data_IF_588167014463
#
_entry.id   IF_588167014463
#
_cell.length_a   1.000
_cell.length_b   1.000
_cell.length_c   1.000
_cell.angle_alpha   90.00
_cell.angle_beta   90.00
_cell.angle_gamma   90.00
#
_symmetry.space_group_name_H-M   'P 1'
#
loop_
_entity.id
_entity.type
_entity.pdbx_description
1 polymer ?
#
# COMPACT_ATOMS: atom_id res chain seq x y z
N UNK A 1 -30.09 -9.61 -29.30
CA UNK A 1 -30.43 -10.71 -28.42
C UNK A 1 -29.76 -10.59 -27.48
N UNK A 2 -29.08 -10.10 -26.58
CA UNK A 2 -28.12 -9.86 -25.29
C UNK A 2 -29.26 -9.93 -23.76
N UNK A 3 -30.79 -9.13 -24.08
CA UNK A 3 -31.14 -8.96 -23.47
C UNK A 3 -32.30 -10.25 -22.80
N UNK A 4 -32.58 -10.82 -24.01
CA UNK A 4 -33.20 -12.33 -23.53
C UNK A 4 -32.04 -13.00 -23.29
N UNK A 5 -30.80 -13.51 -23.66
CA UNK A 5 -29.72 -14.73 -22.85
C UNK A 5 -29.74 -13.81 -21.27
N UNK A 6 -29.79 -12.80 -20.79
CA UNK A 6 -29.60 -12.45 -19.75
C UNK A 6 -30.28 -12.47 -19.26
N UNK A 7 -31.67 -12.54 -19.02
CA UNK A 7 -32.55 -12.85 -18.47
C UNK A 7 -33.34 -13.97 -18.36
N UNK A 8 -32.75 -15.17 -19.47
CA UNK A 8 -32.80 -16.32 -19.11
C UNK A 8 -32.03 -16.96 -18.59
N UNK A 9 -30.76 -16.28 -18.31
CA UNK A 9 -29.38 -16.90 -17.62
C UNK A 9 -29.98 -16.20 -15.83
N UNK A 10 -30.71 -15.30 -15.41
CA UNK A 10 -31.28 -15.09 -14.37
C UNK A 10 -32.37 -15.44 -13.64
N UNK A 11 -33.23 -15.93 -15.10
CA UNK A 11 -34.24 -17.01 -14.11
C UNK A 11 -33.10 -18.53 -13.60
N UNK A 12 -32.25 -18.83 -14.78
CA UNK A 12 -31.90 -20.23 -14.46
C UNK A 12 -30.99 -20.19 -13.04
N UNK A 13 -31.07 -19.37 -11.99
CA UNK A 13 -30.41 -18.64 -10.79
C UNK A 13 -28.78 -18.65 -10.78
N UNK A 14 -28.36 -17.52 -11.95
CA UNK A 14 -27.12 -17.71 -12.65
C UNK A 14 -26.10 -18.63 -12.29
N UNK A 15 -26.09 -19.26 -12.59
CA UNK A 15 -24.94 -20.31 -13.28
C UNK A 15 -23.71 -19.86 -13.75
N UNK A 16 -22.81 -19.88 -12.76
CA UNK A 16 -21.49 -19.20 -12.99
C UNK A 16 -20.94 -19.67 -14.71
N UNK A 17 -20.56 -20.46 -14.76
CA UNK A 17 -20.12 -20.64 -16.09
C UNK A 17 -20.79 -20.77 -17.37
N UNK A 18 -22.49 -20.68 -17.36
CA UNK A 18 -23.11 -19.93 -18.21
C UNK A 18 -22.39 -18.48 -18.38
N UNK A 19 -22.84 -17.51 -17.30
CA UNK A 19 -22.37 -16.38 -17.35
C UNK A 19 -21.20 -15.96 -17.43
N UNK A 20 -20.01 -16.92 -17.65
CA UNK A 20 -18.45 -16.49 -18.05
C UNK A 20 -19.00 -16.49 -19.72
N UNK A 21 -19.48 -17.82 -19.79
CA UNK A 21 -19.67 -17.82 -21.44
C UNK A 21 -20.31 -16.97 -22.32
N UNK A 22 -21.57 -16.02 -21.41
CA UNK A 22 -22.27 -15.00 -21.85
C UNK A 22 -21.55 -14.10 -22.02
N UNK A 23 -20.71 -14.00 -21.08
CA UNK A 23 -19.39 -12.43 -20.65
C UNK A 23 -18.41 -12.70 -22.21
N UNK A 24 -18.51 -13.68 -22.15
CA UNK A 24 -17.56 -14.02 -23.34
C UNK A 24 -18.03 -13.76 -24.91
N UNK A 25 -18.88 -13.89 -25.05
CA UNK A 25 -19.55 -13.51 -25.93
C UNK A 25 -20.22 -12.45 -25.78
N UNK A 26 -20.57 -11.39 -25.23
CA UNK A 26 -20.70 -10.10 -25.53
C UNK A 26 -20.41 -9.20 -24.58
N UNK A 27 -18.86 -9.32 -24.18
CA UNK A 27 -18.53 -8.32 -23.51
C UNK A 27 -17.07 -8.41 -24.14
N UNK A 28 -16.06 -7.15 -24.35
CA UNK A 28 -14.89 -7.02 -25.12
C UNK A 28 -13.84 -7.23 -24.11
N UNK A 29 -14.01 -6.85 -22.51
CA UNK A 29 -13.18 -6.86 -21.70
C UNK A 29 -11.93 -8.30 -21.26
N UNK A 30 -11.17 -8.72 -22.23
CA UNK A 30 -10.19 -9.29 -21.89
C UNK A 30 -10.01 -9.86 -20.67
N UNK A 31 -9.50 -9.19 -19.89
CA UNK A 31 -8.98 -8.92 -18.52
C UNK A 31 -9.85 -9.57 -17.77
N UNK A 32 -11.10 -8.63 -17.25
CA UNK A 32 -12.44 -9.28 -16.50
C UNK A 32 -12.26 -10.82 -17.12
N UNK A 33 -12.48 -11.49 -18.45
CA UNK A 33 -13.06 -13.02 -18.74
C UNK A 33 -11.87 -13.45 -18.17
N UNK A 34 -10.45 -13.39 -18.14
CA UNK A 34 -9.33 -13.75 -17.23
C UNK A 34 -9.63 -13.80 -16.29
N UNK A 35 -9.88 -12.95 -15.76
CA UNK A 35 -10.52 -13.28 -13.78
C UNK A 35 -11.71 -13.39 -13.80
N UNK A 36 -12.63 -13.96 -14.47
CA UNK A 36 -14.27 -14.61 -14.43
C UNK A 36 -13.53 -16.43 -14.20
N UNK A 37 -12.89 -16.45 -15.32
CA UNK A 37 -12.32 -18.00 -15.87
C UNK A 37 -11.49 -18.44 -14.50
N UNK A 38 -10.92 -17.63 -13.96
CA UNK A 38 -9.45 -17.76 -13.00
C UNK A 38 -10.21 -18.51 -11.25
N UNK A 39 -11.69 -18.28 -10.93
CA UNK A 39 -12.18 -18.70 -10.09
C UNK A 39 -13.36 -18.16 -9.62
N UNK A 40 -14.00 -19.17 -9.06
CA UNK A 40 -15.54 -19.04 -8.91
C UNK A 40 -15.35 -18.39 -7.45
N UNK A 41 -16.16 -17.01 -7.12
CA UNK A 41 -15.86 -16.73 -6.03
C UNK A 41 -16.91 -15.86 -5.54
N UNK A 42 -17.95 -15.45 -4.60
CA UNK A 42 -19.26 -14.54 -4.39
C UNK A 42 -18.66 -13.25 -5.03
N UNK A 43 -18.23 -12.54 -4.52
CA UNK A 43 -18.02 -11.19 -5.21
C UNK A 43 -17.72 -11.22 -6.86
N UNK A 44 -17.23 -11.92 -7.26
CA UNK A 44 -17.04 -12.36 -9.00
C UNK A 44 -18.21 -12.66 -9.82
N UNK A 45 -19.18 -13.32 -8.95
CA UNK A 45 -20.23 -13.59 -9.78
C UNK A 45 -21.00 -12.74 -9.52
N UNK A 46 -21.33 -11.67 -8.50
CA UNK A 46 -21.54 -10.59 -8.59
C UNK A 46 -21.53 -9.40 -9.01
N UNK A 47 -19.96 -9.33 -9.43
CA UNK A 47 -19.52 -8.45 -10.26
C UNK A 47 -19.84 -9.00 -11.73
N UNK A 48 -19.89 -10.44 -12.47
CA UNK A 48 -20.46 -10.62 -13.49
C UNK A 48 -21.54 -10.54 -13.87
N UNK A 49 -22.89 -10.79 -12.84
CA UNK A 49 -23.89 -10.54 -12.98
C UNK A 49 -24.43 -9.21 -13.62
N UNK A 50 -23.85 -7.89 -12.28
CA UNK A 50 -23.28 -6.92 -12.94
C UNK A 50 -23.11 -6.47 -14.08
N UNK A 51 -22.31 -6.61 -14.42
CA UNK A 51 -21.98 -6.43 -15.77
C UNK A 51 -22.71 -7.00 -16.91
N UNK A 52 -23.13 -8.50 -17.01
CA UNK A 52 -24.33 -8.51 -17.81
C UNK A 52 -25.12 -8.47 -17.82
N UNK A 53 -26.25 -7.77 -16.53
CA UNK A 53 -27.16 -7.00 -16.61
C UNK A 53 -27.00 -5.16 -16.90
N UNK A 54 -25.61 -4.50 -16.71
CA UNK A 54 -25.67 -3.52 -17.59
C UNK A 54 -25.31 -3.82 -19.19
N UNK A 55 -24.73 -4.75 -19.41
CA UNK A 55 -24.34 -4.64 -21.09
C UNK A 55 -25.60 -5.28 -21.89
N UNK A 56 -26.55 -6.25 -21.13
CA UNK A 56 -28.10 -5.87 -21.75
C UNK A 56 -28.75 -4.64 -21.41
N UNK A 57 -28.48 -3.47 -20.88
CA UNK A 57 -29.18 -2.61 -20.35
C UNK A 57 -30.25 -2.91 -19.84
N UNK A 58 -30.30 -3.95 -18.86
CA UNK A 58 -31.29 -4.32 -17.91
C UNK A 58 -31.44 -3.24 -16.18
N UNK A 59 -32.33 -3.03 -15.35
CA UNK A 59 -32.51 -2.60 -14.18
C UNK A 59 -31.32 -3.74 -13.34
N UNK A 60 -30.38 -2.94 -12.68
CA UNK A 60 -29.26 -3.45 -11.29
C UNK A 60 -30.13 -4.22 -10.19
N UNK A 61 -31.37 -4.07 -10.04
CA UNK A 61 -32.08 -4.54 -9.24
C UNK A 61 -32.99 -5.74 -9.79
N UNK A 62 -32.37 -5.99 -10.95
CA UNK A 62 -32.91 -7.93 -11.73
C UNK A 62 -31.60 -8.85 -11.15
N UNK A 63 -30.14 -8.15 -10.46
CA UNK A 63 -29.02 -9.19 -10.21
C UNK A 63 -30.00 -9.94 -8.75
N UNK A 64 -30.87 -9.44 -8.07
CA UNK A 64 -31.01 -10.32 -6.88
C UNK A 64 -32.73 -10.36 -6.91
N UNK A 65 -33.21 -10.14 -7.88
CA UNK A 65 -34.62 -9.91 -7.98
C UNK A 65 -34.38 -11.79 -8.03
N UNK A 66 -36.23 -11.63 -7.57
CA UNK A 66 -36.25 -13.59 -7.60
C UNK A 66 -37.08 -13.71 -8.69
N UNK A 67 -36.29 -15.16 -9.74
CA UNK A 67 -36.84 -15.61 -10.90
C UNK A 67 -38.17 -15.55 -11.28
N UNK A 68 -39.23 -15.20 -10.19
CA UNK A 68 -40.38 -15.01 -10.34
C UNK A 68 -41.20 -13.31 -10.64
N UNK A 69 -39.51 -12.39 -10.75
CA UNK A 69 -40.16 -11.21 -10.57
C UNK A 69 -39.50 -10.45 -12.03
N UNK A 70 -39.09 -11.34 -12.64
CA UNK A 70 -38.19 -11.14 -14.06
C UNK A 70 -39.38 -11.15 -15.21
N UNK A 71 -39.21 -10.39 -16.09
CA UNK A 71 -40.19 -10.11 -17.39
C UNK A 71 -40.31 -11.05 -17.98
N UNK A 72 -41.19 -11.74 -18.17
CA UNK A 72 -41.33 -12.69 -19.10
C UNK A 72 -41.61 -14.17 -18.63
N UNK A 73 -41.65 -14.40 -17.04
CA UNK A 73 -41.02 -15.81 -16.44
C UNK A 73 -43.00 -16.60 -16.77
N UNK A 74 -42.52 -17.97 -17.23
CA UNK A 74 -43.22 -18.53 -17.27
C UNK A 74 -42.86 -20.28 -16.45
N UNK A 75 -43.76 -20.29 -15.52
CA UNK A 75 -43.47 -21.18 -14.68
C UNK A 75 -43.32 -22.29 -15.09
N UNK A 76 -42.38 -23.21 -15.60
CA UNK A 76 -41.78 -24.04 -16.02
C UNK A 76 -41.08 -25.26 -14.94
N UNK A 77 -41.98 -26.00 -14.65
CA UNK A 77 -41.16 -27.06 -13.83
C UNK A 77 -39.93 -28.14 -14.27
N UNK A 78 -38.84 -28.52 -13.40
CA UNK A 78 -38.49 -29.57 -12.17
C UNK A 78 -37.07 -29.76 -13.46
N UNK A 79 -36.07 -30.45 -12.97
CA UNK A 79 -34.90 -31.01 -13.27
C UNK A 79 -33.93 -30.04 -13.92
N UNK A 80 -31.97 -30.05 -13.56
CA UNK A 80 -31.53 -31.17 -12.71
C UNK A 80 -30.42 -30.86 -12.34
N UNK A 81 -30.04 -31.33 -10.69
CA UNK A 81 -28.79 -31.55 -10.19
C UNK A 81 -27.60 -32.57 -10.87
N UNK A 82 -26.52 -33.19 -10.57
CA UNK A 82 -25.92 -32.46 -10.52
C UNK A 82 -24.48 -33.08 -11.65
N UNK A 83 -23.14 -32.92 -11.52
CA UNK A 83 -22.20 -33.55 -10.77
C UNK A 83 -21.36 -32.71 -10.28
N UNK A 84 -21.14 -33.13 -8.99
CA UNK A 84 -19.57 -32.82 -8.28
C UNK A 84 -18.89 -33.30 -8.54
N UNK A 85 -17.75 -32.98 -9.12
CA UNK A 85 -15.42 -33.47 -9.32
C UNK A 85 -14.66 -32.82 -8.41
N UNK A 86 -14.04 -34.04 -7.70
CA UNK A 86 -13.11 -33.55 -6.93
C UNK A 86 -11.92 -33.70 -7.58
N UNK A 87 -10.62 -33.48 -6.63
CA UNK A 87 -9.16 -33.52 -6.36
C UNK A 87 -8.64 -33.07 -8.50
N UNK A 88 -7.05 -32.18 -8.04
CA UNK A 88 -5.76 -32.36 -6.86
C UNK A 88 -5.39 -31.08 -7.47
N UNK A 89 -4.33 -31.11 -6.28
CA UNK A 89 -3.24 -29.48 -6.17
C UNK A 89 -1.85 -29.67 -7.39
N UNK A 90 -1.86 -28.41 -8.07
CA UNK A 90 -0.76 -28.11 -8.40
C UNK A 90 0.10 -26.93 -8.39
N UNK A 91 0.75 -27.06 -8.49
CA UNK A 91 1.99 -25.96 -8.10
C UNK A 91 2.34 -24.30 -9.15
N UNK A 92 2.62 -23.62 -8.19
CA UNK A 92 2.60 -22.08 -9.00
C UNK A 92 3.50 -21.90 -10.20
N UNK A 93 3.30 -22.25 -11.49
CA UNK A 93 3.95 -21.75 -12.22
C UNK A 93 4.04 -20.17 -12.77
N UNK A 94 4.88 -19.36 -11.78
CA UNK A 94 5.62 -17.91 -12.54
C UNK A 94 5.72 -18.36 -14.09
N UNK A 95 5.23 -17.29 -14.42
CA UNK A 95 4.68 -16.65 -15.63
C UNK A 95 5.09 -15.26 -15.60
N UNK A 96 6.67 -14.96 -16.02
CA UNK A 96 7.30 -13.95 -16.72
C UNK A 96 6.00 -12.99 -18.06
N UNK A 97 6.70 -11.58 -17.43
CA UNK A 97 5.80 -10.60 -17.70
C UNK A 97 6.03 -10.24 -19.34
N UNK A 98 5.38 -10.18 -19.75
CA UNK A 98 6.01 -9.69 -21.35
C UNK A 98 5.29 -8.61 -21.71
N UNK A 99 6.08 -7.61 -21.70
CA UNK A 99 6.30 -6.29 -22.39
C UNK A 99 5.05 -5.24 -22.56
N UNK A 100 4.80 -3.96 -22.00
CA UNK A 100 4.08 -3.23 -21.92
C UNK A 100 4.75 -2.36 -22.94
N UNK A 101 3.91 -1.27 -23.55
CA UNK A 101 4.43 0.05 -24.25
C UNK A 101 5.17 0.75 -23.29
N UNK A 102 6.31 0.95 -24.35
CA UNK A 102 7.20 2.14 -24.63
C UNK A 102 7.62 2.72 -23.06
N UNK A 103 7.65 1.78 -21.96
CA UNK A 103 7.38 2.69 -20.05
C UNK A 103 9.29 1.57 -20.48
N UNK A 104 10.34 2.39 -19.44
CA UNK A 104 11.14 1.34 -19.55
C UNK A 104 10.95 0.22 -18.26
N UNK A 105 11.34 -1.00 -18.38
CA UNK A 105 11.11 -1.77 -17.89
C UNK A 105 11.32 -1.77 -16.36
N UNK A 106 10.86 -2.15 -14.88
CA UNK A 106 10.78 -1.76 -13.95
C UNK A 106 12.86 -2.05 -13.77
N UNK A 107 13.12 -3.03 -14.25
CA UNK A 107 14.56 -3.26 -14.39
C UNK A 107 16.00 -2.13 -14.63
N UNK A 108 14.69 -1.38 -15.65
CA UNK A 108 15.63 -0.62 -16.47
C UNK A 108 15.71 0.72 -15.35
N UNK A 109 14.98 1.31 -14.79
CA UNK A 109 14.93 1.99 -13.60
C UNK A 109 16.17 2.15 -12.53
N UNK A 110 16.35 3.25 -12.23
CA UNK A 110 17.45 3.76 -11.17
C UNK A 110 16.98 2.78 -9.79
N UNK A 111 18.41 2.22 -9.30
CA UNK A 111 17.94 1.73 -7.96
C UNK A 111 16.82 2.09 -7.24
N UNK A 112 16.89 3.49 -6.70
CA UNK A 112 16.12 4.28 -5.64
C UNK A 112 15.02 4.44 -6.13
N UNK A 113 14.46 4.35 -7.63
CA UNK A 113 12.98 4.35 -7.76
C UNK A 113 12.50 3.11 -7.72
N UNK A 114 13.94 1.72 -7.99
CA UNK A 114 12.68 0.92 -7.88
C UNK A 114 12.03 0.17 -6.71
N UNK A 115 13.23 0.73 -5.30
CA UNK A 115 12.82 0.75 -4.37
C UNK A 115 11.88 1.82 -3.44
N UNK A 116 11.63 2.84 -4.30
CA UNK A 116 10.66 3.64 -4.21
C UNK A 116 9.48 3.00 -4.16
N UNK A 117 9.17 2.37 -5.63
CA UNK A 117 8.22 1.64 -5.90
C UNK A 117 7.97 0.27 -5.47
N UNK A 118 8.85 -0.15 -5.02
CA UNK A 118 8.56 -1.38 -3.66
C UNK A 118 7.64 -1.14 -2.47
N UNK A 119 9.34 -0.19 -2.02
CA UNK A 119 8.29 0.31 -0.67
C UNK A 119 6.50 0.52 -0.77
N UNK A 120 6.48 1.49 -1.97
CA UNK A 120 4.59 1.74 -2.21
C UNK A 120 4.01 0.44 -2.66
N UNK A 121 4.75 0.00 -2.91
CA UNK A 121 3.71 -1.37 -3.08
C UNK A 121 3.36 -2.69 -2.12
N UNK A 122 4.68 -2.08 -0.58
CA UNK A 122 4.05 -2.56 1.18
C UNK A 122 3.32 -1.96 1.60
N UNK A 123 3.86 -0.90 1.30
CA UNK A 123 2.54 0.51 2.33
C UNK A 123 1.22 0.45 1.54
N UNK A 124 0.77 -0.25 0.29
CA UNK A 124 0.13 -0.45 -0.04
C UNK A 124 -1.20 -1.91 0.38
N UNK A 125 -0.01 -2.87 0.35
CA UNK A 125 -0.41 -3.69 1.14
C UNK A 125 -1.16 -3.82 2.38
N UNK A 126 -0.40 -2.81 3.31
CA UNK A 126 -0.16 -2.73 4.61
C UNK A 126 -1.65 -1.96 5.09
N UNK A 127 -2.02 -0.93 4.27
CA UNK A 127 -3.09 -0.42 4.02
C UNK A 127 -4.43 -1.02 3.76
N UNK A 128 -4.13 -2.12 2.98
CA UNK A 128 -5.25 -3.16 2.39
C UNK A 128 -5.61 -3.79 3.66
N UNK A 129 -4.83 -4.26 4.50
CA UNK A 129 -4.58 -4.78 5.86
C UNK A 129 -5.02 -4.22 6.65
N UNK A 130 -4.92 -3.34 7.17
CA UNK A 130 -5.84 -1.78 7.88
C UNK A 130 -7.29 -1.95 7.10
N UNK A 131 -7.34 -1.60 6.37
CA UNK A 131 -8.96 -1.63 6.04
C UNK A 131 -9.50 -2.98 6.34
N UNK A 132 -9.17 -3.92 6.14
CA UNK A 132 -9.75 -5.48 6.60
C UNK A 132 -9.88 -5.64 8.13
N UNK A 133 -9.15 -4.71 9.08
CA UNK A 133 -8.83 -4.55 10.23
C UNK A 133 -10.19 -3.71 10.52
N UNK A 134 -10.45 -2.72 9.55
CA UNK A 134 -11.64 -2.26 10.19
C UNK A 134 -12.78 -2.70 10.20
N UNK A 135 -12.99 -3.04 8.73
CA UNK A 135 -14.31 -4.27 8.78
C UNK A 135 -14.86 -5.06 9.66
N UNK A 136 -13.43 -6.06 10.49
CA UNK A 136 -13.82 -7.03 11.65
C UNK A 136 -13.88 -6.08 12.61
N UNK A 137 -13.52 -4.87 12.70
CA UNK A 137 -14.30 -4.35 14.17
C UNK A 137 -15.90 -4.07 13.96
N UNK A 138 -16.39 -4.66 15.51
CA UNK A 138 -18.17 -5.28 15.32
C UNK A 138 -18.75 -3.68 14.96
N UNK A 139 -19.80 -3.60 14.78
CA UNK A 139 -20.21 -2.71 13.99
C UNK A 139 -21.42 -1.89 15.54
N UNK A 140 -21.09 -2.37 16.16
CA UNK A 140 -21.88 -1.99 17.88
C UNK A 140 -20.89 -0.32 17.90
N UNK A 141 -21.49 0.47 18.67
CA UNK A 141 -21.17 1.53 19.08
C UNK A 141 -20.70 1.64 19.88
N UNK A 142 -19.56 0.82 20.43
CA UNK A 142 -19.03 0.76 22.08
C UNK A 142 -17.82 1.91 21.94
N UNK A 143 -17.34 2.92 23.05
CA UNK A 143 -16.29 3.41 23.34
C UNK A 143 -14.81 2.64 22.51
N UNK A 144 -14.75 1.34 22.88
CA UNK A 144 -13.57 0.94 22.50
C UNK A 144 -14.14 0.84 21.03
N UNK A 145 -14.75 0.17 20.71
CA UNK A 145 -14.89 -0.05 19.22
C UNK A 145 -14.91 1.40 18.03
N UNK A 146 -15.35 2.54 18.37
CA UNK A 146 -15.07 3.69 17.86
C UNK A 146 -13.47 4.26 18.43
N UNK A 147 -13.07 4.16 19.53
CA UNK A 147 -11.44 4.16 19.43
C UNK A 147 -10.84 3.48 18.64
N UNK A 148 -10.88 2.28 18.17
CA UNK A 148 -10.40 1.35 17.62
C UNK A 148 -10.26 1.96 15.91
N UNK A 149 -11.68 2.20 15.75
CA UNK A 149 -12.17 2.27 14.17
C UNK A 149 -11.21 3.73 13.94
N UNK A 150 -11.07 5.10 14.72
CA UNK A 150 -10.73 6.10 14.80
C UNK A 150 -8.93 6.14 14.65
N UNK A 151 -8.59 5.09 15.75
CA UNK A 151 -7.21 4.72 15.75
C UNK A 151 -6.37 4.28 14.32
N UNK A 152 -7.16 2.98 13.78
CA UNK A 152 -7.31 1.90 11.93
C UNK A 152 -7.65 3.64 11.18
N UNK A 153 -8.43 4.59 10.98
CA UNK A 153 -8.27 5.28 10.85
C UNK A 153 -6.93 6.11 10.20
N UNK A 154 -6.67 7.04 11.33
CA UNK A 154 -5.52 7.70 11.23
C UNK A 154 -4.24 6.92 11.12
N UNK A 155 -4.19 5.57 10.68
CA UNK A 155 -2.37 4.69 9.99
C UNK A 155 -3.40 5.03 8.63
N UNK A 156 -4.36 4.61 8.42
CA UNK A 156 -4.58 4.14 7.07
C UNK A 156 -4.50 6.59 6.65
N UNK A 157 -4.44 7.23 7.32
CA UNK A 157 -4.45 8.79 6.72
C UNK A 157 -2.93 8.86 6.70
N UNK A 158 -1.95 8.57 7.54
CA UNK A 158 -1.18 8.59 7.55
C UNK A 158 0.34 7.67 6.60
N UNK A 159 -0.41 6.77 5.97
CA UNK A 159 -0.32 5.87 4.88
C UNK A 159 -0.30 5.99 3.85
N UNK A 160 -1.18 6.62 3.34
CA UNK A 160 -1.84 7.31 2.69
C UNK A 160 -1.13 8.72 2.17
N UNK A 161 -0.65 9.61 2.73
CA UNK A 161 -0.30 10.64 2.63
C UNK A 161 1.19 10.34 2.38
N UNK A 162 2.00 8.98 3.09
CA UNK A 162 3.49 8.48 2.75
C UNK A 162 3.17 7.84 0.68
N UNK A 163 2.23 6.97 0.39
CA UNK A 163 2.04 6.42 -1.01
C UNK A 163 1.82 8.07 -1.93
N UNK A 164 1.50 8.91 -1.48
CA UNK A 164 0.92 10.42 -1.98
C UNK A 164 2.31 11.08 -2.38
N UNK A 165 3.49 10.43 -1.23
CA UNK A 165 4.92 11.53 -1.68
C UNK A 165 5.46 10.25 -2.76
N UNK A 166 5.23 9.29 -2.53
CA UNK A 166 6.30 8.37 -3.26
C UNK A 166 5.75 8.35 -4.49
N UNK A 167 4.29 8.40 -4.99
CA UNK A 167 3.85 8.73 -6.13
C UNK A 167 4.31 9.74 -6.69
N UNK A 168 4.32 10.77 -5.66
CA UNK A 168 4.89 12.31 -6.28
C UNK A 168 6.22 12.12 -6.54
N UNK A 169 7.35 11.41 -6.38
CA UNK A 169 8.97 11.43 -6.17
C UNK A 169 8.77 10.46 -7.57
N UNK A 170 7.90 9.46 -7.59
CA UNK A 170 8.07 8.67 -9.02
C UNK A 170 7.58 9.49 -10.27
N UNK A 171 6.29 9.64 -10.16
CA UNK A 171 6.07 10.64 -11.60
C UNK A 171 6.93 11.74 -11.63
N UNK A 172 7.19 12.26 -10.58
CA UNK A 172 9.05 13.70 -11.14
C UNK A 172 9.55 13.02 -11.59
N UNK A 173 10.37 11.69 -11.32
CA UNK A 173 11.45 10.81 -12.16
C UNK A 173 11.00 10.80 -13.30
N UNK A 174 9.70 10.19 -13.49
CA UNK A 174 9.09 9.60 -14.74
C UNK A 174 9.18 10.96 -16.17
N UNK A 175 8.69 12.12 -15.28
CA UNK A 175 8.57 13.23 -15.99
C UNK A 175 9.96 13.88 -16.45
N UNK A 176 10.63 14.06 -15.49
CA UNK A 176 12.08 14.95 -15.89
C UNK A 176 13.18 13.90 -16.16
N UNK A 177 12.76 12.19 -16.06
CA UNK A 177 14.45 11.54 -16.04
C UNK A 177 15.07 12.15 -15.44
N UNK A 178 15.31 12.83 -14.43
CA UNK A 178 16.52 13.38 -13.18
C UNK A 178 15.25 12.68 -12.00
N UNK A 179 15.95 12.25 -10.73
CA UNK A 179 15.28 11.77 -9.95
C UNK A 179 15.35 13.38 -9.41
N UNK A 180 14.12 13.54 -8.63
CA UNK A 180 13.92 14.79 -7.89
C UNK A 180 15.20 13.85 -7.22
N UNK A 181 16.49 14.77 -6.76
CA UNK A 181 17.42 14.49 -6.09
C UNK A 181 16.60 14.45 -5.40
N UNK A 182 16.59 13.27 -4.43
CA UNK A 182 16.50 13.58 -2.68
C UNK A 182 16.47 14.78 -2.26
N UNK A 183 16.14 15.84 -1.64
CA UNK A 183 16.45 16.56 -0.69
C UNK A 183 16.48 15.56 0.41
N UNK A 184 18.00 14.58 -0.03
CA UNK A 184 19.22 14.75 0.27
C UNK A 184 19.22 15.33 1.38
N UNK A 185 18.63 15.36 2.88
CA UNK A 185 17.89 16.48 3.66
C UNK A 185 19.02 17.52 2.97
N UNK A 186 18.86 18.74 3.21
CA UNK A 186 19.87 19.01 4.00
C UNK A 186 20.15 18.58 5.25
N UNK A 187 20.72 17.79 5.37
CA UNK A 187 21.65 17.84 6.19
C UNK A 187 22.65 19.26 6.05
N UNK A 188 22.04 19.82 6.42
CA UNK A 188 22.59 20.54 7.65
C UNK A 188 24.00 19.83 7.46
N UNK A 189 24.54 21.06 6.29
CA UNK A 189 26.23 20.45 6.30
C UNK A 189 26.44 20.37 7.74
N UNK A 190 26.56 21.65 8.41
CA UNK A 190 25.95 22.55 9.82
C UNK A 190 25.72 20.95 10.74
N UNK A 191 24.59 20.38 10.88
CA UNK A 191 24.50 19.05 11.54
C UNK A 191 25.56 18.06 11.86
N UNK A 192 25.88 17.51 10.45
CA UNK A 192 26.96 16.30 10.27
C UNK A 192 28.46 16.77 10.92
N UNK A 193 28.48 18.15 10.90
CA UNK A 193 30.10 18.79 11.25
C UNK A 193 29.85 19.22 12.28
N UNK A 194 28.60 19.77 12.99
CA UNK A 194 28.68 19.81 14.21
C UNK A 194 28.45 18.50 14.75
N UNK A 195 27.54 17.34 14.83
CA UNK A 195 27.94 16.26 15.37
C UNK A 195 29.47 15.75 15.30
N UNK A 196 30.23 15.72 14.72
CA UNK A 196 31.29 15.71 13.76
C UNK A 196 32.57 16.57 15.33
N UNK A 197 32.39 17.70 14.99
CA UNK A 197 32.62 18.47 16.17
C UNK A 197 32.75 18.23 17.64
N UNK A 198 30.67 17.53 17.76
CA UNK A 198 30.62 17.47 19.05
C UNK A 198 31.09 16.28 19.61
N UNK A 199 31.64 15.47 18.78
CA UNK A 199 32.41 14.02 19.47
C UNK A 199 33.65 14.38 19.70
N UNK A 200 34.38 15.26 18.70
CA UNK A 200 35.90 15.24 19.09
C UNK A 200 35.27 16.39 19.97
N UNK A 201 34.66 17.16 20.43
CA UNK A 201 34.46 18.19 22.09
C UNK A 201 34.97 17.50 23.25
N UNK A 202 33.96 15.99 22.77
CA UNK A 202 33.61 15.27 24.20
C UNK A 202 34.86 14.22 24.44
N UNK A 203 35.78 13.90 23.18
CA UNK A 203 37.03 13.43 23.65
C UNK A 203 38.14 14.18 24.04
N UNK A 204 38.28 15.44 23.64
CA UNK A 204 39.05 16.78 24.25
C UNK A 204 38.79 16.81 25.62
N UNK A 205 37.18 17.11 25.89
CA UNK A 205 36.56 17.02 27.50
C UNK A 205 37.61 15.96 28.32
N UNK A 206 37.06 14.45 27.87
CA UNK A 206 38.07 13.46 28.36
C UNK A 206 39.74 13.80 29.07
N UNK A 207 39.83 14.06 27.60
CA UNK A 207 41.20 14.06 27.47
C UNK A 207 42.12 15.18 28.54
N UNK A 208 41.28 16.28 28.64
CA UNK A 208 41.34 17.43 29.43
C UNK A 208 41.49 17.08 31.00
N UNK A 209 39.89 16.22 31.29
CA UNK A 209 39.75 16.22 32.98
C UNK A 209 40.69 15.41 33.16
N UNK A 210 41.03 13.74 32.47
CA UNK A 210 42.18 13.16 33.19
C UNK A 210 43.48 14.18 33.10
N UNK A 211 43.19 14.74 32.43
CA UNK A 211 45.34 15.79 32.50
C UNK A 211 44.56 16.99 33.65
N UNK A 212 43.79 17.36 34.11
CA UNK A 212 43.90 18.06 35.44
C UNK A 212 43.63 17.11 36.63
N UNK A 213 43.60 15.60 36.62
CA UNK A 213 43.19 14.94 37.61
C UNK A 213 44.75 14.36 38.00
N UNK A 214 45.57 14.71 36.91
CA UNK A 214 47.03 14.12 37.07
C UNK A 214 48.07 15.66 37.07
N UNK A 215 47.39 16.16 37.75
CA UNK A 215 48.27 17.72 37.87
C UNK A 215 48.12 18.22 39.56
N UNK A 216 48.97 18.48 39.98
CA UNK A 216 48.92 19.48 41.43
C UNK A 216 48.33 20.51 41.51
N UNK A 217 47.68 21.09 42.65
CA UNK A 217 47.19 22.58 42.24
C UNK A 217 48.53 23.77 42.41
N UNK A 218 48.23 24.39 41.18
CA UNK A 218 48.68 25.61 40.94
C UNK A 218 48.29 26.21 39.41
N UNK A 219 48.76 27.19 39.25
CA UNK A 219 48.76 28.52 37.88
C UNK A 219 48.66 27.51 36.35
N UNK A 220 49.43 26.40 36.37
CA UNK A 220 48.90 25.09 35.39
C UNK A 220 47.40 24.57 35.26
N UNK A 221 47.10 24.16 36.35
CA UNK A 221 45.70 23.66 36.90
C UNK A 221 44.78 24.58 36.51
N UNK A 222 44.69 25.89 36.83
CA UNK A 222 43.28 26.73 36.72
C UNK A 222 43.97 27.15 35.23
N UNK A 223 44.98 27.54 34.32
CA UNK A 223 44.96 27.39 32.86
C UNK A 223 44.30 26.00 32.38
N UNK A 224 43.65 25.11 32.73
CA UNK A 224 43.55 23.78 32.44
C UNK A 224 42.13 23.67 32.78
N UNK A 225 41.53 24.25 33.81
CA UNK A 225 40.10 24.38 33.99
C UNK A 225 39.56 25.29 33.11
N UNK A 226 40.01 26.44 32.93
CA UNK A 226 39.53 27.66 31.94
C UNK A 226 39.62 26.94 30.56
N UNK A 227 39.97 25.99 30.43
CA UNK A 227 39.79 25.65 28.73
C UNK A 227 38.93 24.23 28.87
N UNK A 228 38.98 24.00 30.14
CA UNK A 228 37.76 22.57 30.23
C UNK A 228 36.46 23.49 29.83
N UNK A 229 36.41 24.62 30.79
CA UNK A 229 34.88 25.60 30.56
C UNK A 229 34.58 26.21 29.58
N UNK A 230 35.52 26.42 28.28
CA UNK A 230 35.54 26.76 27.01
C UNK A 230 34.87 25.58 26.30
N UNK A 231 35.54 24.00 26.02
CA UNK A 231 35.37 22.59 25.87
C UNK A 231 33.49 22.86 26.57
N UNK A 232 33.09 22.55 27.60
CA UNK A 232 31.96 22.75 27.97
C UNK A 232 30.39 23.38 27.17
N UNK A 233 31.17 24.60 27.83
CA UNK A 233 30.10 25.92 26.37
C UNK A 233 30.27 25.82 25.44
N UNK A 234 31.09 25.23 24.82
CA UNK A 234 31.17 25.46 23.14
C UNK A 234 30.15 23.56 23.06
N UNK A 235 30.33 22.72 23.54
CA UNK A 235 29.46 21.74 23.77
C UNK A 235 27.87 22.24 23.79
N UNK A 236 27.64 22.83 25.02
CA UNK A 236 26.22 23.42 25.54
C UNK A 236 25.45 23.83 24.16
N UNK A 237 26.36 25.03 23.50
CA UNK A 237 25.93 25.45 22.48
C UNK A 237 25.67 24.61 21.30
N UNK A 238 26.45 23.67 21.02
CA UNK A 238 26.42 22.98 19.78
C UNK A 238 25.20 21.76 20.19
N UNK A 239 24.87 21.25 21.26
CA UNK A 239 23.60 20.60 21.59
C UNK A 239 22.46 21.54 21.43
N UNK A 240 22.39 22.98 22.28
CA UNK A 240 21.57 23.55 22.02
C UNK A 240 20.85 24.20 20.33
N UNK A 241 22.13 23.69 19.08
CA UNK A 241 21.81 23.71 18.13
C UNK A 241 21.19 22.53 17.30
N UNK A 242 21.43 21.47 18.38
CA UNK A 242 21.11 20.22 17.43
C UNK A 242 19.93 19.85 17.99
N UNK A 243 18.85 20.43 18.78
CA UNK A 243 18.32 20.52 19.59
C UNK A 243 18.28 19.40 20.75
N UNK A 244 19.34 18.75 21.13
CA UNK A 244 19.59 17.84 22.13
C UNK A 244 19.61 18.72 23.69
#
# INVERSE_FOLDING_TARGET
MIKDEVLSWLRAGQPYEEGVDLYAKHCNNATLLKNFQRKDTESRKEKLAYKLVMKAGLPEKFIHAKPSDLPGYKATSKQSAPPKKETTPAQPQKQSKNKSDGKPMFRDLPKEVQLMIVERGEIQKERAAIHAQINDVPKQDTRANNAKRKALGEKVDQLTGRINELKAKIDAYEKKLTLPAEKAPEKDQTSAHDLQRLNNLKSQRTKATKAIEDLPPGPKKEAKIKKLSEINTEIEELNKKLGK
#
